data_IF_877628967327
#
_entry.id   IF_877628967327
#
_cell.length_a   1.000
_cell.length_b   1.000
_cell.length_c   1.000
_cell.angle_alpha   90.00
_cell.angle_beta   90.00
_cell.angle_gamma   90.00
#
_symmetry.space_group_name_H-M   'P 1'
#
loop_
_entity.id
_entity.type
_entity.pdbx_description
1 polymer ?
#
# COMPACT_ATOMS: atom_id res chain seq x y z
N UNK A 1 -14.11 4.25 -13.15
CA UNK A 1 -15.40 4.34 -12.61
C UNK A 1 -16.35 5.29 -13.25
N UNK A 2 -17.92 5.15 -13.66
CA UNK A 2 -18.64 6.34 -14.51
C UNK A 2 -19.56 6.01 -13.51
N UNK A 3 -20.47 7.11 -13.67
CA UNK A 3 -21.69 7.60 -12.99
C UNK A 3 -22.87 6.87 -13.26
N UNK A 4 -23.59 6.13 -12.55
CA UNK A 4 -24.74 5.62 -13.27
C UNK A 4 -25.94 5.83 -12.17
N UNK A 5 -27.39 6.78 -12.86
CA UNK A 5 -28.31 7.53 -12.21
C UNK A 5 -28.90 6.20 -11.79
N UNK A 6 -28.90 5.05 -12.09
CA UNK A 6 -29.43 3.49 -11.71
C UNK A 6 -29.31 3.43 -10.22
N UNK A 7 -27.67 3.32 -10.19
CA UNK A 7 -27.01 2.68 -9.74
C UNK A 7 -27.18 4.25 -8.18
N UNK A 8 -27.43 5.33 -8.01
CA UNK A 8 -27.25 6.61 -7.58
C UNK A 8 -25.67 6.43 -7.05
N UNK A 9 -24.87 6.34 -7.99
CA UNK A 9 -23.54 6.90 -7.51
C UNK A 9 -22.50 5.93 -8.96
N UNK A 10 -21.21 6.13 -8.80
CA UNK A 10 -19.98 5.78 -9.65
C UNK A 10 -19.83 4.03 -9.09
N UNK A 11 -19.76 3.91 -10.28
CA UNK A 11 -19.05 2.33 -10.26
C UNK A 11 -18.89 1.56 -11.51
N UNK A 12 -17.31 0.76 -11.31
CA UNK A 12 -16.78 -0.06 -12.54
C UNK A 12 -17.06 -0.38 -13.46
N UNK A 13 -17.05 0.80 -14.68
CA UNK A 13 -17.63 -0.08 -15.92
C UNK A 13 -16.27 -0.79 -17.01
N UNK A 14 -15.36 0.23 -16.66
CA UNK A 14 -14.39 0.38 -18.15
C UNK A 14 -13.24 -0.92 -17.56
N UNK A 15 -13.44 -2.07 -18.80
CA UNK A 15 -12.39 -2.71 -19.00
C UNK A 15 -11.09 -1.87 -18.95
N UNK A 16 -9.82 -3.00 -19.34
CA UNK A 16 -8.38 -2.48 -19.69
C UNK A 16 -8.02 -1.64 -21.31
N UNK A 17 -8.95 -2.31 -22.23
CA UNK A 17 -9.25 -1.94 -23.63
C UNK A 17 -9.99 -0.63 -23.70
N UNK A 18 -11.04 -0.44 -22.69
CA UNK A 18 -11.29 1.34 -22.74
C UNK A 18 -10.98 2.09 -22.13
N UNK A 19 -9.68 1.82 -21.17
CA UNK A 19 -8.66 2.56 -20.35
C UNK A 19 -7.81 3.21 -21.34
N UNK A 20 -7.20 2.05 -22.33
CA UNK A 20 -6.25 2.94 -22.94
C UNK A 20 -6.71 3.45 -23.88
N UNK A 21 -8.27 2.72 -24.72
CA UNK A 21 -8.45 4.04 -25.41
C UNK A 21 -8.88 5.21 -25.17
N UNK A 22 -8.87 5.93 -23.99
CA UNK A 22 -9.04 6.90 -23.18
C UNK A 22 -7.72 7.78 -23.46
N UNK A 23 -6.65 7.48 -23.22
CA UNK A 23 -5.45 7.66 -23.56
C UNK A 23 -4.52 7.70 -24.62
N UNK A 24 -4.59 8.35 -25.87
CA UNK A 24 -4.20 7.82 -26.84
C UNK A 24 -2.52 8.37 -27.15
N UNK A 25 -1.66 7.37 -28.40
CA UNK A 25 -0.54 7.66 -27.91
C UNK A 25 0.22 6.95 -27.28
N UNK A 26 -0.35 6.07 -26.02
CA UNK A 26 0.51 5.03 -25.46
C UNK A 26 1.66 4.04 -26.28
N UNK A 27 1.36 3.64 -27.50
CA UNK A 27 1.61 2.70 -28.28
C UNK A 27 2.87 3.38 -29.30
N UNK A 28 2.92 4.60 -28.91
CA UNK A 28 4.40 5.81 -29.31
C UNK A 28 5.15 5.69 -28.02
N UNK A 29 4.78 5.36 -26.95
CA UNK A 29 5.74 4.97 -26.11
C UNK A 29 6.23 3.43 -25.46
N UNK A 30 5.32 2.78 -25.64
CA UNK A 30 5.78 1.04 -25.47
C UNK A 30 4.70 0.30 -26.06
N UNK A 31 5.48 -0.99 -26.64
CA UNK A 31 4.04 -1.71 -27.40
C UNK A 31 3.72 -2.54 -26.03
N UNK A 32 2.52 -2.94 -26.20
CA UNK A 32 2.08 -2.56 -24.51
C UNK A 32 0.15 -4.31 -25.07
N UNK A 33 0.92 -5.26 -24.08
CA UNK A 33 -0.65 -6.10 -23.83
C UNK A 33 -1.28 -5.79 -23.25
N UNK A 34 -2.45 -6.23 -23.02
CA UNK A 34 -3.79 -6.11 -22.17
C UNK A 34 -4.17 -7.35 -21.49
N UNK A 35 -3.90 -7.07 -20.03
CA UNK A 35 -4.40 -8.07 -19.11
C UNK A 35 -5.44 -7.67 -18.30
N UNK A 36 -7.17 -7.94 -18.93
CA UNK A 36 -8.00 -7.49 -18.26
C UNK A 36 -8.60 -8.41 -16.96
N UNK A 37 -7.74 -8.59 -15.96
CA UNK A 37 -8.27 -9.40 -15.03
C UNK A 37 -9.60 -9.22 -14.01
N UNK A 38 -10.49 -8.17 -14.00
CA UNK A 38 -11.36 -7.87 -13.80
C UNK A 38 -11.72 -6.40 -13.20
N UNK A 39 -12.51 -6.16 -13.06
CA UNK A 39 -13.44 -4.92 -12.79
C UNK A 39 -13.88 -4.28 -11.15
N UNK A 40 -12.90 -4.61 -10.21
CA UNK A 40 -13.57 -4.72 -8.69
C UNK A 40 -13.29 -3.03 -8.04
N UNK A 41 -14.28 -2.43 -7.30
CA UNK A 41 -13.73 -1.54 -6.84
C UNK A 41 -12.75 -1.89 -5.07
N UNK A 42 -11.86 -0.61 -5.27
CA UNK A 42 -10.63 -0.88 -4.29
C UNK A 42 -11.41 -1.60 -3.23
N UNK A 43 -12.08 -0.86 -2.35
CA UNK A 43 -12.72 -1.65 -0.85
C UNK A 43 -13.41 -3.11 -1.06
N UNK A 44 -13.12 -3.35 -2.24
CA UNK A 44 -13.55 -5.52 -2.05
C UNK A 44 -12.50 -6.27 -2.39
N UNK A 45 -11.16 -5.60 -2.28
CA UNK A 45 -10.34 -6.20 -2.41
C UNK A 45 -9.66 -6.82 -1.09
N UNK A 46 -9.80 -7.97 -0.82
CA UNK A 46 -9.59 -8.66 0.41
C UNK A 46 -8.23 -9.62 0.32
N UNK A 47 -7.72 -10.25 1.65
CA UNK A 47 -6.09 -10.22 1.29
C UNK A 47 -6.43 -11.47 -0.01
N UNK A 48 -7.03 -12.62 0.09
CA UNK A 48 -7.47 -13.68 -1.05
C UNK A 48 -7.31 -12.87 -2.35
N UNK A 49 -8.08 -11.67 -2.74
CA UNK A 49 -7.97 -11.21 -3.97
C UNK A 49 -6.80 -10.43 -4.10
N UNK A 50 -5.64 -9.64 -3.53
CA UNK A 50 -4.67 -9.69 -3.50
C UNK A 50 -3.35 -10.22 -3.46
N UNK A 51 -3.63 -11.30 -3.01
CA UNK A 51 -2.77 -12.38 -3.39
C UNK A 51 -2.85 -12.92 -4.71
N UNK A 52 -4.43 -12.84 -5.16
CA UNK A 52 -4.35 -13.26 -6.60
C UNK A 52 -4.12 -12.12 -7.79
N UNK A 53 -4.40 -11.10 -7.50
CA UNK A 53 -3.32 -10.02 -7.91
C UNK A 53 -1.88 -10.32 -7.60
N UNK A 54 -1.37 -10.10 -6.72
CA UNK A 54 0.29 -10.44 -6.85
C UNK A 54 0.72 -11.40 -7.66
N UNK A 55 0.04 -13.10 -7.35
CA UNK A 55 0.59 -14.03 -8.40
C UNK A 55 0.17 -13.75 -9.97
N UNK A 56 -0.89 -13.13 -10.12
CA UNK A 56 -0.96 -12.93 -11.67
C UNK A 56 0.32 -11.77 -12.37
N UNK A 57 0.96 -10.81 -11.34
CA UNK A 57 1.95 -9.82 -11.52
C UNK A 57 3.22 -10.45 -11.81
N UNK A 58 3.53 -11.45 -10.45
CA UNK A 58 4.58 -12.41 -10.78
C UNK A 58 4.57 -13.75 -12.09
N UNK A 59 3.68 -13.29 -12.15
CA UNK A 59 3.49 -14.34 -13.47
C UNK A 59 3.74 -13.85 -15.18
N UNK A 60 3.29 -12.58 -14.77
CA UNK A 60 3.47 -11.92 -16.03
C UNK A 60 5.21 -11.25 -15.80
N UNK A 61 5.48 -11.12 -15.00
CA UNK A 61 6.81 -10.37 -14.79
C UNK A 61 8.06 -11.69 -14.52
N UNK A 62 7.89 -12.84 -14.43
CA UNK A 62 8.55 -14.46 -14.97
C UNK A 62 8.55 -14.62 -16.02
N UNK A 63 7.28 -14.25 -16.92
CA UNK A 63 7.09 -14.51 -18.63
C UNK A 63 6.07 -15.95 -18.56
N UNK A 64 5.36 -16.09 -17.82
CA UNK A 64 4.87 -17.74 -17.65
C UNK A 64 3.46 -17.13 -18.35
N UNK A 65 2.98 -15.79 -18.29
CA UNK A 65 1.79 -15.19 -19.38
C UNK A 65 2.39 -15.06 -20.42
N UNK A 66 3.45 -15.14 -21.04
CA UNK A 66 4.14 -14.92 -22.93
C UNK A 66 5.50 -14.54 -22.43
N UNK A 67 5.62 -13.83 -23.59
CA UNK A 67 7.18 -12.62 -23.71
C UNK A 67 6.94 -11.68 -21.97
N UNK A 68 7.92 -12.38 -21.29
CA UNK A 68 8.48 -11.54 -20.27
C UNK A 68 8.45 -9.92 -20.53
N UNK A 69 7.39 -8.86 -19.99
CA UNK A 69 7.49 -7.44 -20.31
C UNK A 69 8.70 -6.51 -19.35
N UNK A 70 8.96 -5.22 -19.90
CA UNK A 70 9.65 -4.67 -19.72
C UNK A 70 9.37 -4.24 -18.54
N UNK A 71 8.23 -3.67 -18.32
CA UNK A 71 7.71 -3.09 -17.24
C UNK A 71 6.00 -3.47 -17.02
N UNK A 72 5.57 -3.35 -15.86
CA UNK A 72 4.21 -3.75 -15.23
C UNK A 72 3.33 -2.40 -15.03
N UNK A 73 1.90 -2.28 -15.63
CA UNK A 73 1.12 -1.21 -14.99
C UNK A 73 -0.35 -1.87 -14.58
N UNK A 74 -0.63 -1.23 -13.47
CA UNK A 74 -1.58 -1.99 -12.90
C UNK A 74 -2.65 -0.51 -12.82
N UNK A 75 -3.67 -0.93 -13.09
CA UNK A 75 -4.91 0.35 -12.67
C UNK A 75 -5.87 -0.33 -11.83
N UNK A 76 -5.84 0.49 -10.80
CA UNK A 76 -6.54 0.36 -9.63
C UNK A 76 -7.36 1.72 -9.14
N UNK A 77 -8.33 1.34 -8.16
CA UNK A 77 -8.99 1.92 -7.10
C UNK A 77 -8.36 2.66 -6.18
N UNK A 78 -8.39 4.28 -6.30
CA UNK A 78 -7.21 4.91 -5.13
C UNK A 78 -7.36 4.37 -3.88
N UNK A 79 -8.88 3.74 -3.12
CA UNK A 79 -8.91 3.52 -2.02
C UNK A 79 -7.87 2.85 -1.15
N UNK A 80 -7.44 1.70 -2.17
CA UNK A 80 -6.56 0.65 -1.06
C UNK A 80 -5.34 0.65 -2.18
N UNK A 81 -5.14 1.32 -3.13
CA UNK A 81 -3.12 1.22 -3.79
C UNK A 81 -2.62 0.94 -2.68
N UNK A 82 -2.27 2.11 -1.71
CA UNK A 82 -1.50 1.60 -0.65
C UNK A 82 -0.77 0.79 -0.17
N UNK A 83 -1.77 -0.17 0.43
CA UNK A 83 -1.89 -1.39 0.71
C UNK A 83 -1.28 -2.83 -0.39
N UNK A 84 -2.17 -2.46 -1.97
CA UNK A 84 -2.08 -3.24 -3.37
C UNK A 84 0.17 -2.56 -3.24
N UNK A 85 0.42 -1.75 -2.95
CA UNK A 85 1.36 -1.32 -3.27
C UNK A 85 2.76 -1.56 -2.74
N UNK A 86 2.12 -1.93 -1.26
CA UNK A 86 3.09 -2.07 -0.28
C UNK A 86 3.37 -3.62 -0.31
N UNK A 87 2.19 -4.14 -0.40
CA UNK A 87 2.07 -5.70 -0.66
C UNK A 87 2.84 -6.40 -1.52
N UNK A 88 3.14 -5.50 -2.93
CA UNK A 88 3.59 -5.83 -3.91
C UNK A 88 5.72 -6.00 -4.22
N UNK A 89 5.62 -4.69 -3.70
CA UNK A 89 7.06 -4.04 -2.74
C UNK A 89 7.56 -4.89 -1.75
N UNK A 90 6.63 -5.74 -1.01
CA UNK A 90 7.29 -6.33 -0.55
C UNK A 90 7.67 -8.10 -0.63
N UNK A 91 6.89 -8.48 -2.13
CA UNK A 91 6.03 -9.53 -1.92
C UNK A 91 7.15 -10.32 -3.63
N UNK A 92 7.27 -9.25 -4.00
CA UNK A 92 7.67 -9.40 -5.96
C UNK A 92 9.43 -8.80 -5.87
N UNK A 93 10.16 -9.63 -6.74
CA UNK A 93 11.25 -9.35 -7.44
C UNK A 93 11.44 -7.90 -7.89
N UNK A 94 12.16 -6.60 -7.73
CA UNK A 94 12.52 -5.37 -8.17
C UNK A 94 12.80 -5.68 -9.51
N UNK A 95 13.45 -6.61 -10.46
CA UNK A 95 14.03 -6.58 -11.64
C UNK A 95 13.14 -6.08 -12.42
N UNK A 96 11.68 -6.39 -12.24
CA UNK A 96 10.49 -6.22 -13.17
C UNK A 96 9.98 -5.41 -12.14
N UNK A 97 9.51 -3.37 -13.23
CA UNK A 97 9.48 -2.29 -12.69
C UNK A 97 7.41 -2.33 -12.47
N UNK A 98 6.79 -2.24 -11.55
CA UNK A 98 5.51 -2.28 -11.48
C UNK A 98 4.81 -1.06 -11.34
N UNK A 99 4.44 -0.23 -11.63
CA UNK A 99 3.62 1.27 -11.63
C UNK A 99 2.64 1.24 -11.26
N UNK A 100 1.29 1.17 -10.63
CA UNK A 100 0.34 1.55 -10.07
C UNK A 100 0.37 2.67 -10.17
N UNK A 101 -0.99 2.74 -10.95
CA UNK A 101 -2.08 3.90 -10.44
C UNK A 101 -3.76 4.23 -10.44
N UNK A 102 -3.87 5.27 -10.56
CA UNK A 102 -5.92 5.42 -10.63
C UNK A 102 -6.24 6.70 -11.07
N UNK A 103 -7.19 7.03 -10.44
CA UNK A 103 -7.85 8.62 -11.32
C UNK A 103 -8.89 8.74 -9.90
N UNK A 104 -9.08 9.75 -9.57
CA UNK A 104 -9.27 10.06 -8.28
C UNK A 104 -10.73 10.85 -8.85
N UNK A 105 -10.90 11.60 -10.31
CA UNK A 105 -11.76 12.14 -10.67
C UNK A 105 -12.89 10.64 -11.72
N UNK A 106 -14.00 10.69 -12.31
CA UNK A 106 -14.32 9.63 -12.89
C UNK A 106 -14.60 9.93 -14.23
N UNK A 107 -14.89 8.77 -15.25
CA UNK A 107 -14.81 8.87 -16.52
C UNK A 107 -15.93 9.97 -17.22
N UNK A 108 -16.47 10.08 -16.35
CA UNK A 108 -18.14 11.49 -16.40
C UNK A 108 -17.63 12.73 -16.10
N UNK A 109 -16.41 13.12 -15.54
CA UNK A 109 -15.91 14.44 -15.09
C UNK A 109 -15.22 14.57 -16.77
N UNK A 110 -15.29 16.40 -16.89
CA UNK A 110 -15.06 16.78 -17.83
C UNK A 110 -12.93 16.78 -17.56
N UNK A 111 -13.00 16.77 -16.07
CA UNK A 111 -11.04 17.29 -15.79
C UNK A 111 -10.58 15.75 -15.94
N UNK A 112 -11.10 14.40 -15.95
CA UNK A 112 -10.54 12.93 -15.50
C UNK A 112 -9.17 13.28 -15.51
N UNK A 113 -8.90 12.92 -14.52
CA UNK A 113 -7.41 12.78 -14.26
C UNK A 113 -6.90 11.35 -14.81
N UNK A 114 -7.61 10.07 -14.99
CA UNK A 114 -7.28 9.12 -15.71
C UNK A 114 -6.31 8.62 -16.83
N UNK A 115 -6.59 9.34 -17.67
CA UNK A 115 -5.71 9.01 -18.74
C UNK A 115 -4.23 10.16 -18.77
N UNK A 116 -4.60 11.14 -17.94
CA UNK A 116 -2.59 11.49 -17.92
C UNK A 116 -1.64 10.75 -16.80
N UNK A 117 -2.73 10.03 -15.78
CA UNK A 117 -1.84 9.49 -14.94
C UNK A 117 -1.81 8.24 -15.27
N UNK A 118 -2.32 7.47 -16.41
CA UNK A 118 -2.13 5.75 -17.03
C UNK A 118 -0.72 6.24 -18.31
N UNK A 119 -0.91 7.46 -18.36
CA UNK A 119 0.40 7.43 -19.50
C UNK A 119 1.71 8.00 -19.17
N UNK A 120 1.36 8.48 -17.75
CA UNK A 120 2.39 8.88 -17.03
C UNK A 120 2.88 7.49 -16.25
N UNK A 121 2.16 6.31 -15.65
CA UNK A 121 2.37 5.11 -14.93
C UNK A 121 3.14 3.74 -16.34
N UNK A 122 2.91 4.22 -17.95
CA UNK A 122 3.31 3.44 -18.64
C UNK A 122 4.89 4.21 -19.10
N UNK A 123 4.31 5.56 -19.05
CA UNK A 123 6.08 5.81 -19.06
C UNK A 123 7.12 5.86 -18.40
N UNK A 124 6.67 5.72 -16.73
CA UNK A 124 7.47 5.25 -15.82
C UNK A 124 7.90 3.78 -16.33
N UNK A 125 6.74 2.71 -16.15
CA UNK A 125 7.20 1.25 -16.20
C UNK A 125 8.14 1.14 -17.62
N UNK A 126 8.10 1.83 -18.27
CA UNK A 126 8.82 1.61 -19.80
C UNK A 126 10.42 2.04 -19.76
N UNK A 127 10.35 3.23 -18.69
CA UNK A 127 11.91 3.81 -18.59
C UNK A 127 13.14 3.05 -18.10
N UNK A 128 13.74 2.94 -18.87
CA UNK A 128 15.21 1.87 -18.30
C UNK A 128 15.34 2.04 -16.57
N UNK A 129 15.85 3.43 -16.64
CA UNK A 129 15.82 3.61 -14.94
C UNK A 129 15.08 3.38 -13.81
N UNK A 130 13.69 2.74 -14.35
CA UNK A 130 13.12 1.74 -13.46
C UNK A 130 13.37 0.36 -12.93
N UNK A 131 14.55 -0.11 -13.45
CA UNK A 131 14.28 -1.52 -13.44
C UNK A 131 15.40 -1.70 -11.83
N UNK A 132 15.03 -2.61 -11.30
CA UNK A 132 15.48 -2.83 -9.61
C UNK A 132 14.74 -1.60 -9.13
N UNK A 133 13.46 -0.64 -8.82
CA UNK A 133 13.09 -0.34 -8.20
C UNK A 133 11.77 -0.92 -7.48
N UNK A 134 11.26 -1.81 -8.42
CA UNK A 134 10.54 -2.87 -7.52
C UNK A 134 8.85 -1.96 -7.99
N UNK A 135 8.22 -2.04 -7.25
CA UNK A 135 6.75 -1.62 -7.23
C UNK A 135 6.53 0.23 -6.45
N UNK A 136 6.13 0.79 -7.92
CA UNK A 136 5.78 2.40 -7.60
C UNK A 136 4.56 2.50 -7.80
N UNK A 137 3.50 3.62 -7.11
CA UNK A 137 3.03 4.19 -7.15
C UNK A 137 3.32 6.12 -8.28
N UNK A 138 2.32 5.66 -9.34
CA UNK A 138 2.49 6.58 -9.90
C UNK A 138 1.39 7.89 -10.35
N UNK A 139 1.36 8.89 -9.78
CA UNK A 139 0.19 9.45 -9.36
C UNK A 139 0.35 10.93 -9.65
N UNK A 140 -0.68 11.82 -10.22
CA UNK A 140 -0.36 13.40 -10.64
C UNK A 140 1.21 13.77 -10.88
N UNK A 141 1.71 13.24 -11.41
CA UNK A 141 3.18 13.11 -12.28
C UNK A 141 4.33 13.28 -10.97
N UNK A 142 3.69 12.34 -9.75
CA UNK A 142 4.80 12.13 -8.71
C UNK A 142 5.08 10.39 -8.94
N UNK A 143 6.40 10.36 -8.43
CA UNK A 143 6.65 8.74 -8.77
C UNK A 143 6.90 8.54 -7.16
N UNK A 144 6.22 7.53 -6.78
CA UNK A 144 6.74 7.02 -5.09
C UNK A 144 6.75 5.83 -4.96
N UNK A 145 7.80 5.23 -4.17
CA UNK A 145 8.27 3.89 -3.15
C UNK A 145 7.00 3.08 -3.49
N UNK A 146 6.51 2.01 -3.57
CA UNK A 146 5.27 1.57 -2.91
C UNK A 146 5.31 1.15 -1.95
N UNK A 147 5.58 0.89 -1.33
CA UNK A 147 6.16 0.45 0.18
C UNK A 147 5.88 2.02 0.97
N UNK A 148 5.87 3.20 0.61
CA UNK A 148 6.31 4.22 1.11
C UNK A 148 4.78 5.22 0.88
N UNK A 149 4.27 4.70 -0.41
CA UNK A 149 2.83 5.51 -0.87
C UNK A 149 1.73 5.59 -0.14
N UNK A 150 1.36 6.19 0.49
CA UNK A 150 0.05 6.98 1.17
C UNK A 150 -1.19 7.67 0.58
N UNK A 151 -2.58 7.39 0.55
CA UNK A 151 -3.54 7.95 0.00
C UNK A 151 -3.68 9.03 1.36
N UNK A 152 -2.71 10.18 1.15
CA UNK A 152 -2.79 11.69 1.86
C UNK A 152 -3.99 12.64 2.03
N UNK A 153 -4.83 12.23 1.09
CA UNK A 153 -6.21 13.09 0.31
C UNK A 153 -6.93 12.63 0.28
N UNK A 154 -8.15 12.85 0.53
CA UNK A 154 -9.46 12.06 0.17
C UNK A 154 -9.79 12.22 -1.22
N UNK A 155 -9.96 13.42 -2.05
CA UNK A 155 -10.66 14.31 -2.70
C UNK A 155 -9.32 15.13 -4.13
N UNK A 156 -8.71 15.73 -3.16
CA UNK A 156 -8.02 15.84 -4.45
C UNK A 156 -7.04 15.22 -5.32
N UNK A 157 -6.46 15.48 -6.58
CA UNK A 157 -5.93 15.35 -7.29
C UNK A 157 -4.56 14.98 -7.18
N UNK A 158 -3.70 15.31 -6.23
CA UNK A 158 -3.09 14.85 -5.29
C UNK A 158 -2.61 14.19 -4.10
N UNK A 159 -3.62 12.98 -4.41
CA UNK A 159 -3.97 12.12 -3.43
C UNK A 159 -3.06 11.23 -2.78
N UNK A 160 -1.63 11.49 -3.45
CA UNK A 160 -0.83 10.47 -2.83
C UNK A 160 0.48 10.73 -2.12
N UNK A 161 0.93 10.55 -1.31
CA UNK A 161 2.55 11.07 -0.93
C UNK A 161 3.11 9.84 -0.10
N UNK A 162 4.16 10.14 0.29
CA UNK A 162 5.25 9.44 1.48
C UNK A 162 5.45 10.27 2.38
N UNK A 163 4.34 9.88 3.63
CA UNK A 163 4.68 10.86 4.81
C UNK A 163 5.67 10.41 5.90
N UNK A 164 6.52 9.47 5.19
CA UNK A 164 8.09 9.11 6.10
C UNK A 164 8.78 9.04 5.07
N UNK A 165 8.93 10.05 3.96
CA UNK A 165 10.12 10.36 2.62
C UNK A 165 9.38 11.37 1.75
N UNK A 166 10.16 11.13 0.66
CA UNK A 166 9.90 11.92 -0.38
C UNK A 166 9.55 11.20 -1.67
N UNK A 167 8.91 11.88 -2.55
CA UNK A 167 8.71 10.85 -4.04
C UNK A 167 10.29 10.57 -4.60
N UNK A 168 9.96 9.70 -5.25
CA UNK A 168 11.61 8.75 -5.90
C UNK A 168 12.30 9.48 -7.07
N UNK A 169 11.20 10.11 -7.82
CA UNK A 169 11.46 10.76 -9.03
C UNK A 169 9.63 11.35 -9.45
N UNK A 170 9.90 12.09 -10.25
CA UNK A 170 8.46 12.63 -10.91
C UNK A 170 8.62 12.41 -12.79
N UNK A 171 7.66 13.01 -13.23
CA UNK A 171 7.34 12.86 -14.72
C UNK A 171 6.81 13.97 -14.89
N UNK A 172 7.73 14.77 -15.66
CA UNK A 172 7.19 16.44 -16.34
C UNK A 172 8.28 16.31 -17.46
N UNK A 173 6.93 16.83 -18.14
CA UNK A 173 7.09 17.43 -19.52
C UNK A 173 7.53 16.16 -20.46
N UNK A 174 6.79 14.84 -20.05
CA UNK A 174 6.72 13.85 -20.82
C UNK A 174 8.05 13.35 -20.52
N UNK A 175 8.88 13.21 -19.67
CA UNK A 175 10.06 12.36 -19.06
C UNK A 175 9.89 11.91 -17.83
N UNK A 176 10.76 10.56 -17.43
CA UNK A 176 10.59 10.47 -16.13
C UNK A 176 12.26 10.88 -15.71
N UNK A 177 12.25 11.30 -13.98
CA UNK A 177 13.17 12.14 -13.50
C UNK A 177 13.03 11.39 -12.11
N UNK A 178 14.65 10.36 -12.15
CA UNK A 178 14.16 9.89 -10.96
C UNK A 178 15.57 10.38 -9.77
N UNK A 179 15.43 11.04 -8.61
CA UNK A 179 15.91 11.85 -7.38
C UNK A 179 16.63 10.80 -6.44
N UNK A 180 16.40 9.69 -6.60
CA UNK A 180 17.25 8.54 -6.09
C UNK A 180 17.79 7.26 -6.92
N UNK A 181 18.64 6.62 -6.18
CA UNK A 181 18.99 5.26 -6.30
C UNK A 181 18.26 4.13 -6.57
N UNK A 182 17.99 3.23 -7.80
CA UNK A 182 17.22 2.19 -7.54
C UNK A 182 16.79 1.48 -5.90
N UNK A 183 17.99 0.88 -5.27
CA UNK A 183 18.12 0.33 -4.59
C UNK A 183 18.01 0.83 -3.37
N UNK A 184 17.28 2.30 -3.22
CA UNK A 184 16.41 2.86 -2.29
C UNK A 184 14.98 2.72 -2.44
N UNK A 185 13.98 2.40 -3.36
CA UNK A 185 13.27 1.97 -3.80
C UNK A 185 12.98 0.72 -3.36
N UNK A 186 13.54 -0.63 -4.00
CA UNK A 186 13.69 -2.26 -3.46
C UNK A 186 13.37 -2.39 -2.01
N UNK A 187 12.74 -3.30 -1.60
CA UNK A 187 13.04 -4.06 -0.45
C UNK A 187 13.21 -5.77 -0.65
N UNK A 188 13.69 -5.87 0.42
CA UNK A 188 14.01 -7.55 -0.04
C UNK A 188 12.74 -8.13 -0.07
N UNK A 189 12.35 -9.57 -0.74
CA UNK A 189 10.89 -10.04 -0.70
C UNK A 189 11.17 -11.12 0.35
N UNK A 190 9.95 -10.90 0.50
CA UNK A 190 9.27 -11.51 1.73
C UNK A 190 8.12 -12.58 0.66
N UNK A 191 8.30 -14.28 0.74
CA UNK A 191 7.16 -15.08 -0.02
C UNK A 191 7.18 -16.08 0.65
N UNK A 192 5.29 -15.41 1.39
CA UNK A 192 4.92 -16.25 1.94
C UNK A 192 4.08 -17.44 0.80
N UNK A 193 3.62 -18.25 1.56
CA UNK A 193 2.56 -19.25 0.62
C UNK A 193 1.27 -18.39 0.42
N UNK A 194 0.50 -17.68 1.15
CA UNK A 194 -0.17 -17.15 1.11
C UNK A 194 -0.68 -15.75 1.75
N UNK A 195 -2.13 -14.84 1.89
CA UNK A 195 -1.91 -13.78 2.94
C UNK A 195 -3.25 -14.67 3.96
N UNK A 196 -2.28 -15.47 4.77
CA UNK A 196 -3.34 -16.40 5.37
C UNK A 196 -3.76 -15.96 7.11
N UNK A 197 -2.90 -15.16 7.90
CA UNK A 197 -2.46 -14.22 8.88
C UNK A 197 -4.07 -13.17 8.91
N UNK A 198 -4.52 -13.05 10.14
CA UNK A 198 -5.33 -11.57 10.49
C UNK A 198 -4.80 -10.98 11.27
N UNK A 199 -4.44 -9.98 10.84
CA UNK A 199 -4.18 -8.86 11.57
C UNK A 199 -5.34 -7.76 11.42
N UNK A 200 -5.75 -7.22 12.92
CA UNK A 200 -6.56 -5.61 13.93
C UNK A 200 -5.96 -4.92 13.45
N UNK A 201 -5.93 -3.53 12.94
CA UNK A 201 -5.81 -2.59 13.12
C UNK A 201 -6.75 -1.68 14.18
N UNK A 202 -6.11 -1.17 15.29
CA UNK A 202 -7.20 -0.64 16.03
C UNK A 202 -6.45 1.11 16.67
N UNK A 203 -7.39 2.01 16.40
CA UNK A 203 -7.02 3.46 16.99
C UNK A 203 -7.56 3.58 18.85
N UNK A 204 -6.27 4.30 18.98
CA UNK A 204 -6.43 4.57 20.15
C UNK A 204 -7.24 5.87 20.36
N UNK A 205 -8.27 5.87 21.19
CA UNK A 205 -8.86 7.06 21.91
C UNK A 205 -8.75 7.64 23.31
N UNK A 206 -9.33 8.56 23.66
CA UNK A 206 -9.08 9.06 24.63
C UNK A 206 -10.51 8.50 25.65
N UNK A 207 -9.94 8.03 26.65
CA UNK A 207 -10.19 6.68 27.48
C UNK A 207 -10.63 5.20 27.30
N UNK A 208 -9.72 5.32 26.46
CA UNK A 208 -9.90 3.61 26.03
C UNK A 208 -9.23 2.68 26.95
N UNK A 209 -10.36 1.66 27.08
CA UNK A 209 -9.95 0.73 28.25
C UNK A 209 -9.44 -0.71 27.60
N UNK A 210 -9.19 -0.45 26.41
CA UNK A 210 -8.36 -1.63 25.24
C UNK A 210 -9.32 -3.05 25.22
N UNK A 211 -10.90 -2.40 25.04
CA UNK A 211 -11.95 -3.43 25.14
C UNK A 211 -11.96 -4.11 23.33
N UNK A 212 -12.02 -3.02 22.69
CA UNK A 212 -11.80 -3.44 21.19
C UNK A 212 -10.43 -4.59 21.12
N UNK A 213 -9.21 -4.05 21.65
CA UNK A 213 -8.12 -5.10 21.59
C UNK A 213 -8.77 -6.51 22.26
N UNK A 214 -9.39 -6.40 23.33
CA UNK A 214 -9.44 -7.82 23.71
C UNK A 214 -10.59 -8.52 22.94
N UNK A 215 -11.62 -7.63 22.15
CA UNK A 215 -12.66 -8.32 21.13
C UNK A 215 -11.21 -9.21 19.86
N UNK A 216 -10.65 -7.87 19.64
CA UNK A 216 -9.59 -8.64 18.62
C UNK A 216 -9.04 -10.04 18.69
N UNK A 217 -8.31 -10.04 19.76
CA UNK A 217 -7.61 -11.04 20.28
C UNK A 217 -7.99 -12.59 20.01
N UNK A 218 -9.39 -12.56 20.02
CA UNK A 218 -10.14 -13.88 19.99
C UNK A 218 -9.95 -13.99 18.81
N UNK A 219 -9.32 -13.55 17.78
CA UNK A 219 -9.96 -13.91 16.74
C UNK A 219 -8.95 -13.57 15.33
N UNK A 220 -7.75 -13.06 16.01
CA UNK A 220 -7.08 -12.37 15.05
C UNK A 220 -5.10 -12.79 15.39
N UNK A 221 -4.63 -12.89 15.00
CA UNK A 221 -3.24 -13.66 14.81
C UNK A 221 -1.66 -12.37 15.53
N UNK A 222 -2.59 -11.03 15.10
CA UNK A 222 -1.80 -10.32 15.26
C UNK A 222 -1.93 -8.93 15.65
N UNK A 223 -1.60 -7.48 15.96
CA UNK A 223 -2.58 -6.37 16.02
C UNK A 223 -1.56 -5.24 15.79
N UNK A 224 -2.03 -4.17 14.94
CA UNK A 224 -1.50 -2.85 15.29
C UNK A 224 -2.18 -1.90 16.09
N UNK A 225 -1.66 -1.15 17.03
CA UNK A 225 -2.09 -0.49 17.45
C UNK A 225 -1.69 1.39 17.38
N UNK A 226 -2.87 1.65 16.51
CA UNK A 226 -2.48 3.49 16.20
C UNK A 226 -2.70 3.93 17.54
N UNK A 227 -1.38 4.52 18.29
CA UNK A 227 -0.78 5.06 19.19
C UNK A 227 -1.38 6.84 19.08
N UNK A 228 -0.71 7.63 20.45
CA UNK A 228 -1.12 8.96 20.50
C UNK A 228 0.66 9.04 20.33
N UNK A 229 0.59 10.59 19.13
CA UNK A 229 2.03 11.08 18.99
C UNK A 229 3.30 10.05 18.85
N UNK A 230 4.14 10.17 19.90
CA UNK A 230 5.63 9.36 19.92
C UNK A 230 5.56 7.76 19.90
N UNK A 231 3.99 7.42 20.52
CA UNK A 231 3.73 5.60 20.80
C UNK A 231 3.23 5.49 21.95
N UNK A 232 2.15 6.74 22.21
CA UNK A 232 1.50 6.39 24.02
C UNK A 232 0.33 5.94 23.67
N UNK A 233 0.01 5.13 24.74
CA UNK A 233 -1.40 4.49 24.90
C UNK A 233 -2.29 5.01 26.06
N UNK A 234 -3.66 5.09 26.29
CA UNK A 234 -4.48 5.38 27.49
C UNK A 234 -3.71 4.25 28.21
N UNK A 235 -3.72 4.65 29.96
CA UNK A 235 -3.14 3.45 30.71
C UNK A 235 -4.25 2.54 31.04
N UNK A 236 -5.57 2.95 30.75
CA UNK A 236 -6.52 1.14 30.55
C UNK A 236 -6.62 0.55 29.44
N UNK A 237 -5.78 0.94 28.59
CA UNK A 237 -5.33 0.11 27.35
C UNK A 237 -4.63 -1.06 27.91
N UNK A 238 -3.27 -0.80 28.17
CA UNK A 238 -2.28 -1.61 28.70
C UNK A 238 -2.63 -3.14 29.41
N UNK A 239 -3.40 -3.11 30.19
CA UNK A 239 -3.77 -4.52 30.54
C UNK A 239 -3.86 -5.43 29.12
N UNK A 240 -5.06 -4.81 28.28
CA UNK A 240 -5.54 -5.53 27.24
C UNK A 240 -3.95 -6.12 26.18
N UNK A 241 -3.25 -4.74 25.88
CA UNK A 241 -2.11 -4.95 25.15
C UNK A 241 -1.15 -5.94 26.02
N UNK A 242 -1.14 -6.47 26.87
CA UNK A 242 0.01 -7.59 28.14
C UNK A 242 -1.01 -8.69 27.57
N UNK A 243 -2.34 -8.70 27.66
CA UNK A 243 -2.67 -9.92 27.81
C UNK A 243 -2.29 -10.26 25.77
N UNK A 244 -1.91 -9.75 24.84
CA UNK A 244 -2.14 -10.32 23.60
C UNK A 244 -0.20 -10.78 23.65
N UNK A 245 0.61 -10.09 24.09
CA UNK A 245 1.84 -10.42 24.50
C UNK A 245 2.05 -11.33 25.13
N UNK A 246 1.21 -11.99 25.88
CA UNK A 246 1.14 -13.07 27.16
C UNK A 246 0.30 -14.46 25.78
N UNK A 247 -0.12 -13.84 24.69
CA UNK A 247 -0.46 -15.03 24.38
C UNK A 247 0.76 -15.36 23.16
N UNK A 248 1.94 -14.92 22.99
CA UNK A 248 2.89 -14.44 22.19
C UNK A 248 2.28 -13.78 20.60
N UNK A 249 1.11 -13.16 20.59
CA UNK A 249 0.78 -12.56 19.73
C UNK A 249 1.84 -11.28 19.73
N UNK A 250 2.06 -10.94 18.51
CA UNK A 250 2.85 -9.71 18.40
C UNK A 250 1.76 -8.56 18.05
N UNK A 251 2.20 -7.54 19.01
CA UNK A 251 1.33 -6.22 19.07
C UNK A 251 2.69 -5.24 18.43
N UNK A 252 2.31 -4.66 17.51
CA UNK A 252 2.74 -3.62 16.39
C UNK A 252 2.73 -2.05 16.92
N UNK A 253 3.27 -0.94 17.48
CA UNK A 253 2.86 -0.21 17.97
C UNK A 253 3.77 1.23 16.63
N UNK A 254 2.34 1.74 15.88
CA UNK A 254 2.36 2.69 15.12
C UNK A 254 1.83 3.95 15.49
N UNK A 255 2.27 5.07 15.44
CA UNK A 255 1.24 6.46 15.20
C UNK A 255 0.10 6.48 14.68
N UNK A 256 -0.74 7.55 14.96
CA UNK A 256 -1.97 7.90 14.19
C UNK A 256 -1.87 9.23 13.73
N UNK A 257 -0.60 9.78 14.14
CA UNK A 257 -0.03 11.03 13.43
C UNK A 257 0.23 10.87 12.26
N UNK A 258 -0.24 11.81 10.84
CA UNK A 258 -0.17 11.69 9.78
C UNK A 258 1.43 11.68 9.47
N UNK A 259 2.33 12.57 9.96
CA UNK A 259 3.77 12.09 9.99
C UNK A 259 4.37 11.42 11.22
N UNK A 260 5.35 11.61 11.27
CA UNK A 260 6.37 11.12 11.96
C UNK A 260 6.02 9.64 12.16
N UNK A 261 6.87 9.18 13.39
CA UNK A 261 7.47 7.35 13.76
C UNK A 261 7.35 7.47 15.68
N UNK A 262 7.04 6.53 15.60
CA UNK A 262 6.88 6.00 16.93
C UNK A 262 8.46 6.35 17.50
N UNK A 263 8.48 7.11 18.44
CA UNK A 263 9.82 7.11 19.54
C UNK A 263 9.64 7.06 20.98
N UNK A 264 9.70 6.02 21.56
CA UNK A 264 9.96 5.03 22.84
C UNK A 264 10.56 6.26 23.94
N UNK A 265 10.07 7.23 24.11
CA UNK A 265 10.81 8.12 25.20
C UNK A 265 9.92 7.97 26.72
N UNK A 266 8.93 7.85 26.28
CA UNK A 266 7.90 8.06 27.46
C UNK A 266 7.72 6.68 28.43
N UNK A 267 8.17 6.76 29.63
CA UNK A 267 8.41 5.59 30.65
C UNK A 267 7.50 5.81 32.13
N UNK A 268 6.21 6.34 31.50
CA UNK A 268 5.12 6.07 32.32
C UNK A 268 4.12 4.91 31.94
N UNK A 269 3.07 4.67 32.58
CA UNK A 269 1.77 3.43 32.70
C UNK A 269 1.46 4.13 31.14
N UNK A 270 1.69 3.29 29.95
CA UNK A 270 1.14 3.63 28.63
C UNK A 270 2.10 4.23 27.87
N UNK A 271 3.13 4.70 28.44
CA UNK A 271 4.52 5.56 27.28
C UNK A 271 4.72 4.56 26.66
N UNK A 272 5.28 5.05 25.34
CA UNK A 272 6.03 4.23 24.53
C UNK A 272 7.01 3.68 24.93
N UNK A 273 8.19 3.74 25.59
CA UNK A 273 9.15 3.56 26.31
C UNK A 273 8.79 2.06 27.25
N UNK A 274 7.47 1.81 28.20
CA UNK A 274 7.49 0.92 29.13
C UNK A 274 6.70 0.20 28.10
N UNK A 275 5.99 0.43 26.98
CA UNK A 275 5.16 -0.43 26.05
C UNK A 275 6.49 -1.33 25.48
N UNK A 276 7.63 -0.84 25.15
CA UNK A 276 8.31 -1.77 24.24
C UNK A 276 9.39 -2.41 24.93
N UNK A 277 9.55 -2.18 26.40
CA UNK A 277 10.51 -2.61 27.16
C UNK A 277 9.17 -4.35 27.86
N UNK A 278 8.36 -4.03 27.43
CA UNK A 278 6.84 -4.69 27.89
C UNK A 278 6.91 -5.73 26.44
N UNK A 279 7.41 -5.74 25.19
CA UNK A 279 7.71 -6.25 23.96
C UNK A 279 7.06 -5.77 23.26
N UNK A 280 6.24 -4.71 22.93
CA UNK A 280 5.56 -4.32 21.87
C UNK A 280 6.54 -3.62 21.07
N UNK A 281 6.46 -3.89 19.88
CA UNK A 281 7.40 -3.43 18.59
C UNK A 281 6.80 -2.06 17.80
N UNK A 282 8.18 -1.19 17.77
CA UNK A 282 7.42 -0.11 17.44
C UNK A 282 7.72 -0.43 15.43
N UNK A 283 6.41 0.74 15.10
CA UNK A 283 6.59 -0.06 13.29
C UNK A 283 7.56 0.40 12.58
N UNK A 284 8.05 1.20 12.77
CA UNK A 284 9.47 2.16 12.39
C UNK A 284 8.64 3.26 10.99
N UNK A 285 8.79 3.62 10.36
CA UNK A 285 8.27 4.26 9.14
C UNK A 285 7.64 3.71 8.49
N UNK A 286 6.38 3.57 9.13
CA UNK A 286 5.48 3.03 8.67
C UNK A 286 4.30 3.60 8.85
N UNK A 287 3.39 4.05 8.29
CA UNK A 287 1.27 4.31 8.48
C UNK A 287 1.23 3.08 8.91
N UNK A 288 0.15 3.24 9.70
CA UNK A 288 -0.72 1.99 10.63
C UNK A 288 -1.23 1.14 9.86
N UNK A 289 -1.60 1.84 8.24
CA UNK A 289 -1.89 0.48 6.81
C UNK A 289 -0.86 -0.42 6.57
N UNK A 290 0.34 0.60 6.51
CA UNK A 290 1.60 -0.26 5.63
C UNK A 290 2.16 -1.06 7.04
N UNK A 291 1.84 -0.82 8.46
CA UNK A 291 2.64 -1.95 9.40
C UNK A 291 1.46 -2.94 9.36
N UNK A 292 0.45 -3.05 9.00
CA UNK A 292 -0.49 -3.93 9.04
C UNK A 292 -0.53 -4.62 7.88
N UNK A 293 -0.02 -4.24 7.05
CA UNK A 293 0.34 -4.93 5.55
C UNK A 293 1.85 -5.84 5.86
N UNK A 294 2.96 -4.81 6.88
CA UNK A 294 3.96 -5.91 7.15
C UNK A 294 3.71 -6.72 8.22
N UNK A 295 3.17 -6.99 9.05
CA UNK A 295 2.63 -7.64 10.19
C UNK A 295 1.74 -9.06 9.40
N UNK A 296 1.20 -8.94 8.56
CA UNK A 296 -0.04 -9.37 7.69
C UNK A 296 1.13 -10.55 6.70
N UNK A 297 2.04 -9.54 6.08
CA UNK A 297 2.78 -10.67 5.00
C UNK A 297 4.05 -11.36 6.14
N UNK A 298 4.41 -10.75 6.93
CA UNK A 298 5.80 -11.76 8.32
C UNK A 298 4.83 -12.54 9.08
N UNK A 299 3.57 -12.53 9.38
CA UNK A 299 3.07 -13.64 9.81
C UNK A 299 2.49 -15.02 9.00
N UNK A 300 2.02 -14.63 7.82
CA UNK A 300 1.60 -15.17 6.66
C UNK A 300 2.86 -16.25 6.14
N UNK A 301 4.11 -16.08 6.61
CA UNK A 301 5.70 -16.39 6.18
C UNK A 301 6.14 -16.98 7.07
N UNK A 302 5.60 -17.01 8.54
CA UNK A 302 5.78 -17.79 9.23
C UNK A 302 7.04 -16.93 10.49
N UNK A 303 7.57 -15.89 9.88
CA UNK A 303 8.18 -14.50 10.22
C UNK A 303 8.02 -13.02 11.11
N UNK A 304 8.82 -12.91 11.89
CA UNK A 304 9.00 -12.02 12.76
C UNK A 304 8.48 -10.45 12.20
N UNK A 305 7.93 -9.53 12.90
CA UNK A 305 7.99 -8.09 12.36
C UNK A 305 8.98 -7.29 11.44
N UNK A 306 8.84 -7.31 10.82
CA UNK A 306 10.25 -6.61 9.73
C UNK A 306 11.60 -7.52 9.45
N UNK A 307 10.81 -8.90 9.43
CA UNK A 307 11.71 -10.01 8.62
C UNK A 307 12.15 -10.36 7.63
#
# INVERSE_FOLDING_TARGET
MTRDERAGGNVPTHGGAALVGFAPGLAEIAPYRIDDWGRYPACHMGPAKLWELRNRVQAAASGELGERPAGIVITHGTDTIEETAYLLSRTLDPEVPVAITGAMRTSSDEEWDGPGNLTDAVRVAADPGSRGRGTMVVFAGKVLAGWQATKIEATALEAFGAPHGEPVGEVAEGRVEFTVGAHSCARRPINPPGLTARVAQIPMVVGDLGEMLDLARKSHDGVVVEAFGSGNVPPGAVPAIRRWLAEGKPVVLATRCPRGEVTPVYAFPGGGATLVRDGVIPAGPRTPSQARMELLICLSAGLAYGG
#
